data_IF_406262760144
#
_entry.id   IF_406262760144
#
_cell.length_a   1.000
_cell.length_b   1.000
_cell.length_c   1.000
_cell.angle_alpha   90.00
_cell.angle_beta   90.00
_cell.angle_gamma   90.00
#
_symmetry.space_group_name_H-M   'P 1'
#
loop_
_entity.id
_entity.type
_entity.pdbx_description
1 polymer ?
#
# COMPACT_ATOMS: atom_id res chain seq x y z
N UNK A 1 19.67 7.71 30.06
CA UNK A 1 19.69 6.45 30.77
C UNK A 1 18.29 6.82 31.27
N UNK A 2 17.10 6.15 31.03
CA UNK A 2 17.29 6.05 29.74
C UNK A 2 16.14 6.76 28.77
N UNK A 3 16.45 6.53 27.40
CA UNK A 3 15.96 6.71 26.08
C UNK A 3 15.06 5.57 25.46
N UNK A 4 14.16 6.17 25.30
CA UNK A 4 12.77 5.19 24.56
C UNK A 4 13.17 3.88 23.81
N UNK A 5 12.64 2.32 24.02
CA UNK A 5 12.84 1.14 23.54
C UNK A 5 11.85 0.48 22.83
N UNK A 6 10.92 1.71 21.80
CA UNK A 6 10.24 1.78 20.99
C UNK A 6 10.36 0.82 19.97
N UNK A 7 10.15 -0.55 19.94
CA UNK A 7 10.76 -1.90 19.36
C UNK A 7 10.40 -1.68 17.79
N UNK A 8 10.91 -1.46 17.17
CA UNK A 8 11.02 -1.56 15.46
C UNK A 8 10.20 -3.05 14.70
N UNK A 9 9.13 -3.49 14.66
CA UNK A 9 8.19 -4.55 13.75
C UNK A 9 8.49 -4.06 12.14
N UNK A 10 9.32 -4.78 11.59
CA UNK A 10 9.40 -4.15 10.03
C UNK A 10 8.99 -5.52 9.25
N UNK A 11 8.41 -4.80 8.24
CA UNK A 11 7.34 -5.22 7.14
C UNK A 11 7.52 -4.28 5.76
N UNK A 12 8.23 -3.89 4.52
CA UNK A 12 8.11 -3.30 3.95
C UNK A 12 7.18 -4.03 2.70
N UNK A 13 6.44 -2.89 1.90
CA UNK A 13 5.55 -3.66 0.77
C UNK A 13 6.10 -2.33 0.00
N UNK A 14 6.36 -2.91 -1.37
CA UNK A 14 6.56 -2.43 -2.00
C UNK A 14 5.21 -2.85 -3.40
N UNK A 15 4.38 -1.85 -3.07
CA UNK A 15 3.18 -1.60 -4.13
C UNK A 15 3.05 -1.54 -5.28
N UNK A 16 3.13 -2.96 -6.32
CA UNK A 16 3.52 -2.47 -7.75
C UNK A 16 1.44 -2.80 -8.14
N UNK A 17 0.76 -2.06 -8.83
CA UNK A 17 -0.22 -1.94 -9.62
C UNK A 17 -0.16 -2.21 -10.91
N UNK A 18 -0.52 -3.38 -11.57
CA UNK A 18 -0.50 -4.01 -12.55
C UNK A 18 -1.87 -4.05 -13.36
N UNK A 19 -2.20 -3.26 -14.83
CA UNK A 19 -3.57 -3.67 -15.34
C UNK A 19 -3.23 -4.06 -17.01
N UNK A 20 -4.26 -5.39 -17.36
CA UNK A 20 -4.82 -5.19 -18.95
C UNK A 20 -4.20 -6.68 -19.56
N UNK A 21 -4.91 -7.70 -20.05
CA UNK A 21 -4.94 -8.55 -20.89
C UNK A 21 -6.14 -8.28 -22.38
N UNK A 22 -5.52 -7.65 -23.51
CA UNK A 22 -6.02 -7.36 -24.64
C UNK A 22 -4.80 -7.98 -25.61
N UNK A 23 -4.82 -8.80 -25.82
CA UNK A 23 -3.58 -9.54 -27.20
C UNK A 23 -2.74 -8.72 -27.22
N UNK A 24 -1.81 -8.46 -26.80
CA UNK A 24 -0.70 -7.94 -26.74
C UNK A 24 0.40 -7.95 -25.51
N UNK A 25 1.08 -8.60 -25.33
CA UNK A 25 2.42 -9.23 -23.93
C UNK A 25 3.05 -8.00 -23.54
N UNK A 26 2.33 -6.82 -23.30
CA UNK A 26 2.67 -6.00 -22.15
C UNK A 26 1.47 -5.94 -21.07
N UNK A 27 2.01 -5.97 -19.72
CA UNK A 27 0.97 -5.36 -18.90
C UNK A 27 1.23 -4.15 -18.41
N UNK A 28 0.28 -3.51 -17.99
CA UNK A 28 0.71 -1.97 -18.20
C UNK A 28 1.03 -1.99 -16.05
N UNK A 29 1.96 -0.70 -16.22
CA UNK A 29 2.16 -0.37 -14.29
C UNK A 29 1.35 0.75 -14.56
N UNK A 30 0.31 0.61 -13.80
CA UNK A 30 -0.70 2.27 -13.47
C UNK A 30 0.15 3.13 -12.14
N UNK A 31 0.93 2.17 -10.91
CA UNK A 31 1.12 2.91 -9.81
C UNK A 31 2.52 2.17 -9.25
N UNK A 32 3.35 2.63 -8.80
CA UNK A 32 3.98 2.10 -7.79
C UNK A 32 4.43 3.00 -7.32
N UNK A 33 4.77 2.41 -5.27
CA UNK A 33 5.56 2.82 -3.77
C UNK A 33 6.91 2.32 -4.05
N UNK A 34 7.78 3.38 -4.01
CA UNK A 34 9.72 2.74 -4.09
C UNK A 34 9.50 2.17 -5.20
N UNK A 35 10.93 1.73 -4.53
CA UNK A 35 11.92 0.88 -5.51
C UNK A 35 12.13 -0.38 -5.09
N UNK A 36 11.65 -1.50 -6.42
CA UNK A 36 12.27 -2.58 -5.82
C UNK A 36 13.92 -3.16 -5.42
N UNK A 37 14.32 -2.44 -4.41
CA UNK A 37 15.56 -2.59 -4.28
C UNK A 37 16.24 -3.54 -3.10
N UNK A 38 15.25 -4.08 -2.90
CA UNK A 38 15.84 -4.56 -0.93
C UNK A 38 16.43 -3.96 -0.09
N UNK A 39 15.71 -2.06 -0.14
CA UNK A 39 16.88 -1.53 0.58
C UNK A 39 15.63 -0.35 1.25
N UNK A 40 16.17 0.29 2.14
CA UNK A 40 15.50 1.24 2.31
C UNK A 40 15.99 2.58 1.95
N UNK A 41 15.80 3.09 0.56
CA UNK A 41 16.32 4.10 -0.17
C UNK A 41 15.69 4.96 0.56
N UNK A 42 16.06 6.37 1.17
CA UNK A 42 15.52 7.84 1.48
C UNK A 42 15.57 8.09 0.13
N UNK A 43 13.92 8.08 -0.17
CA UNK A 43 13.65 9.44 -1.59
C UNK A 43 13.24 10.76 -1.29
N UNK A 44 13.24 10.99 -2.07
CA UNK A 44 13.11 12.78 -2.19
C UNK A 44 11.51 13.12 -3.14
N UNK A 45 11.33 12.31 -3.48
CA UNK A 45 9.95 12.56 -4.15
C UNK A 45 8.72 11.16 -3.98
N UNK A 46 7.61 11.23 -4.27
CA UNK A 46 6.86 10.40 -4.43
C UNK A 46 6.95 9.41 -5.61
N UNK A 47 5.31 8.76 -5.37
CA UNK A 47 5.38 7.37 -6.19
C UNK A 47 6.74 6.53 -6.20
N UNK A 48 7.37 5.99 -7.61
CA UNK A 48 8.67 5.40 -7.40
C UNK A 48 9.76 5.61 -6.68
N UNK A 49 10.18 6.48 -5.95
CA UNK A 49 10.87 7.76 -5.43
C UNK A 49 10.47 7.85 -4.24
N UNK A 50 9.06 7.34 -3.44
CA UNK A 50 8.72 7.08 -1.81
C UNK A 50 9.87 6.93 -1.16
N UNK A 51 9.77 7.99 -0.20
CA UNK A 51 10.67 6.91 1.16
C UNK A 51 10.17 6.26 1.69
N UNK A 52 10.48 5.07 2.52
CA UNK A 52 10.35 3.95 3.36
C UNK A 52 10.60 4.76 4.88
N UNK A 53 9.87 5.05 5.62
CA UNK A 53 10.15 6.27 7.12
C UNK A 53 9.52 4.95 8.05
N UNK A 54 10.41 5.14 9.40
CA UNK A 54 9.62 4.30 10.30
C UNK A 54 8.32 4.92 10.67
N UNK A 55 7.25 4.02 11.54
CA UNK A 55 6.19 3.89 11.34
C UNK A 55 6.09 4.69 12.83
N UNK A 56 5.05 5.20 12.77
CA UNK A 56 4.47 6.01 14.07
C UNK A 56 3.98 4.51 15.25
N UNK A 57 3.34 3.51 14.56
CA UNK A 57 2.72 2.52 15.17
C UNK A 57 1.72 2.86 15.08
N UNK A 58 0.55 3.66 14.61
CA UNK A 58 -0.98 3.43 15.18
C UNK A 58 -1.33 3.62 14.18
N UNK A 59 -2.73 3.24 13.79
CA UNK A 59 -3.50 3.07 12.64
C UNK A 59 -4.43 4.78 12.52
N UNK A 60 -3.86 5.66 11.37
CA UNK A 60 -5.08 6.25 11.46
C UNK A 60 -6.41 5.86 11.05
N UNK A 61 -7.24 7.35 11.04
CA UNK A 61 -8.53 6.72 10.92
C UNK A 61 -8.36 7.41 9.26
N UNK A 62 -8.93 6.62 8.63
CA UNK A 62 -9.66 7.46 6.99
C UNK A 62 -9.83 9.12 6.75
N UNK A 63 -9.64 10.14 6.67
CA UNK A 63 -9.14 9.57 4.73
C UNK A 63 -7.21 9.77 5.38
N UNK A 64 -6.57 9.30 6.51
CA UNK A 64 -5.41 10.05 7.12
C UNK A 64 -4.51 11.42 6.50
N UNK A 65 -3.60 11.49 5.96
CA UNK A 65 -2.48 12.60 6.06
C UNK A 65 -1.77 12.52 4.65
N UNK A 66 -2.35 13.68 3.74
CA UNK A 66 -1.62 13.25 2.60
C UNK A 66 -0.50 14.24 2.37
N UNK A 67 0.27 14.11 3.54
CA UNK A 67 1.34 14.95 3.24
C UNK A 67 2.52 14.74 4.44
N UNK A 68 2.69 13.05 3.97
CA UNK A 68 4.34 12.25 4.94
C UNK A 68 5.48 12.31 4.36
N UNK A 69 5.77 12.37 5.30
CA UNK A 69 7.51 13.36 5.11
C UNK A 69 8.21 12.51 5.30
N UNK A 70 9.74 12.36 4.76
CA UNK A 70 11.16 11.33 4.82
C UNK A 70 11.63 11.22 6.31
N UNK A 71 11.06 11.94 7.20
CA UNK A 71 11.24 11.81 8.54
C UNK A 71 11.07 10.56 9.55
N UNK A 72 11.67 9.85 10.10
CA UNK A 72 11.07 8.62 10.93
C UNK A 72 9.84 9.07 12.06
N UNK A 73 9.00 8.36 11.80
CA UNK A 73 7.28 9.22 11.95
C UNK A 73 6.80 9.86 11.40
N UNK A 74 7.01 10.21 10.41
CA UNK A 74 6.69 11.54 9.46
C UNK A 74 5.79 11.24 8.24
N UNK A 75 5.38 9.12 8.54
CA UNK A 75 4.08 9.22 7.51
C UNK A 75 3.12 8.24 8.54
N UNK A 76 1.98 8.78 8.15
CA UNK A 76 0.49 7.44 8.65
C UNK A 76 0.81 6.43 7.49
N UNK A 77 -0.48 5.48 7.88
CA UNK A 77 -0.58 4.06 7.31
C UNK A 77 -1.29 4.50 5.90
N UNK A 78 -1.42 5.64 5.46
CA UNK A 78 -2.26 5.70 4.43
C UNK A 78 -1.02 6.73 3.47
N UNK A 79 -1.15 6.48 2.20
CA UNK A 79 -0.45 6.75 1.13
C UNK A 79 -1.35 7.53 0.08
N UNK A 80 -1.10 8.92 -0.65
CA UNK A 80 -1.84 8.92 -1.71
C UNK A 80 -0.84 9.42 -2.84
N UNK A 81 -1.50 9.00 -4.19
CA UNK A 81 -1.08 9.58 -5.19
C UNK A 81 -1.58 10.55 -5.77
N UNK A 82 -0.80 11.30 -6.23
CA UNK A 82 -1.19 12.34 -6.98
C UNK A 82 -2.63 12.70 -7.49
N UNK A 83 -3.95 12.99 -7.36
CA UNK A 83 -5.02 13.06 -7.67
C UNK A 83 -6.13 13.99 -7.23
N UNK A 84 -7.41 13.50 -7.29
CA UNK A 84 -8.64 14.48 -6.55
C UNK A 84 -9.15 13.29 -6.00
N UNK A 85 -9.68 13.81 -4.88
CA UNK A 85 -10.61 12.49 -3.87
C UNK A 85 -11.35 13.58 -3.24
N UNK A 86 -12.90 13.38 -4.08
CA UNK A 86 -14.00 14.54 -4.03
C UNK A 86 -15.04 13.30 -3.47
N UNK A 87 -15.01 11.78 -3.70
CA UNK A 87 -16.11 10.98 -3.98
C UNK A 87 -15.69 9.50 -3.25
N UNK A 88 -16.24 8.91 -2.32
CA UNK A 88 -16.30 8.03 -1.63
C UNK A 88 -16.88 6.83 -2.30
N UNK A 89 -15.90 5.89 -2.57
CA UNK A 89 -16.37 4.47 -2.90
C UNK A 89 -17.06 3.92 -1.21
N UNK A 90 -18.41 3.48 -1.59
CA UNK A 90 -19.19 2.58 -0.30
C UNK A 90 -18.33 1.65 0.62
N UNK A 91 -17.97 0.90 -0.26
CA UNK A 91 -16.62 -0.23 0.46
C UNK A 91 -15.52 0.64 1.22
N UNK A 92 -15.18 1.71 0.99
CA UNK A 92 -14.20 2.20 1.88
C UNK A 92 -14.76 3.01 3.50
N UNK A 93 -15.75 2.51 3.38
CA UNK A 93 -16.24 3.14 4.75
C UNK A 93 -16.84 4.86 4.47
N UNK A 94 -16.93 5.41 5.59
CA UNK A 94 -17.66 6.90 5.66
C UNK A 94 -16.46 7.66 5.97
N UNK A 95 -16.58 8.59 5.99
CA UNK A 95 -15.14 9.79 5.76
C UNK A 95 -15.17 10.84 4.72
N UNK A 96 -14.50 11.92 5.35
CA UNK A 96 -14.63 13.62 4.89
C UNK A 96 -13.40 13.28 3.51
N UNK A 97 -13.67 13.41 2.32
CA UNK A 97 -12.82 13.56 1.21
C UNK A 97 -12.12 14.18 1.00
N UNK A 98 -10.23 14.18 1.00
CA UNK A 98 -9.80 14.80 0.89
C UNK A 98 -9.44 15.69 0.37
N UNK A 99 -9.97 15.85 -1.07
CA UNK A 99 -9.67 16.84 -1.93
C UNK A 99 -8.75 16.54 -3.07
N UNK A 100 -8.12 17.47 -3.41
CA UNK A 100 -6.87 17.65 -4.56
C UNK A 100 -5.82 17.30 -3.52
N UNK A 101 -4.48 16.57 -4.40
CA UNK A 101 -3.35 16.00 -3.76
C UNK A 101 -2.65 16.54 -5.11
N UNK A 102 -1.87 16.81 -4.90
CA UNK A 102 -1.15 17.84 -6.04
C UNK A 102 -0.01 17.09 -6.57
N UNK A 103 0.71 16.21 -5.45
CA UNK A 103 1.82 15.37 -5.71
C UNK A 103 1.66 14.03 -5.04
N UNK A 104 2.53 12.67 -5.76
CA UNK A 104 2.75 11.89 -5.28
C UNK A 104 3.43 11.93 -3.64
N UNK A 105 2.79 11.91 -2.51
CA UNK A 105 3.16 11.47 -1.09
C UNK A 105 4.62 11.45 -1.47
N UNK A 106 5.74 12.28 -0.14
CA UNK A 106 7.46 11.99 -0.23
C UNK A 106 7.49 10.47 0.33
N UNK A 107 6.52 9.88 1.22
CA UNK A 107 6.95 9.13 1.77
C UNK A 107 5.86 8.18 2.38
N UNK A 108 5.91 6.37 2.48
CA UNK A 108 4.98 5.72 3.19
C UNK A 108 5.69 4.93 4.40
N UNK A 109 4.84 4.64 5.25
CA UNK A 109 4.94 3.91 6.70
C UNK A 109 5.89 2.77 6.39
N UNK A 110 6.62 2.34 6.64
CA UNK A 110 7.85 1.31 6.16
C UNK A 110 7.71 0.10 6.30
N UNK A 111 6.59 -0.67 7.26
CA UNK A 111 6.46 -1.66 8.04
C UNK A 111 4.65 -1.60 8.88
N UNK A 112 4.55 -3.11 8.71
CA UNK A 112 3.46 -2.95 9.93
C UNK A 112 4.02 -3.09 11.22
N UNK A 113 3.53 -2.39 12.00
CA UNK A 113 4.13 -2.18 13.69
C UNK A 113 3.47 -2.00 14.77
N UNK A 114 3.13 -2.46 15.90
CA UNK A 114 2.75 -2.97 16.63
C UNK A 114 1.34 -3.37 16.44
N UNK A 115 0.21 -1.60 16.75
CA UNK A 115 -0.79 -2.02 15.92
C UNK A 115 -1.29 -1.67 15.00
N UNK A 116 -0.37 -0.94 14.86
CA UNK A 116 -0.25 -0.48 13.19
C UNK A 116 -0.31 -1.91 12.24
N UNK A 117 -1.07 -2.25 11.21
CA UNK A 117 -1.44 -3.60 10.98
C UNK A 117 -2.31 -3.49 9.55
N UNK A 118 -2.46 -2.18 8.84
CA UNK A 118 -3.29 -1.59 7.95
C UNK A 118 -2.74 -0.51 7.04
N UNK A 119 -1.97 -0.79 6.40
CA UNK A 119 -0.93 -0.02 5.05
C UNK A 119 -2.10 0.26 3.86
N UNK A 120 -2.43 1.38 3.74
CA UNK A 120 -3.18 1.77 2.93
C UNK A 120 -3.07 2.86 1.85
N UNK A 121 -3.21 2.62 0.21
CA UNK A 121 -2.65 3.23 -1.03
C UNK A 121 -3.87 3.76 -1.68
N UNK A 122 -4.25 5.23 -1.79
CA UNK A 122 -4.90 5.77 -2.55
C UNK A 122 -4.85 6.23 -3.79
N UNK A 123 -5.76 6.05 -4.83
CA UNK A 123 -5.09 6.39 -6.01
C UNK A 123 -6.68 6.97 -6.92
N UNK A 124 -6.69 7.49 -8.19
CA UNK A 124 -7.67 7.55 -8.92
C UNK A 124 -7.27 6.99 -10.26
N UNK A 125 -7.67 5.95 -10.42
CA UNK A 125 -7.58 4.87 -11.65
C UNK A 125 -7.86 5.75 -13.05
N UNK A 126 -7.15 5.38 -14.37
CA UNK A 126 -7.38 6.06 -15.31
C UNK A 126 -9.16 5.82 -16.27
N UNK A 127 -9.72 7.03 -16.49
CA UNK A 127 -10.87 7.05 -17.35
C UNK A 127 -11.26 6.07 -18.64
N UNK A 128 -9.76 5.81 -18.98
CA UNK A 128 -9.73 4.61 -19.89
C UNK A 128 -10.20 3.15 -19.98
N UNK A 129 -10.18 2.93 -18.20
CA UNK A 129 -10.37 1.10 -18.06
C UNK A 129 -11.91 1.11 -18.04
N UNK A 130 -12.26 -0.53 -18.33
CA UNK A 130 -13.69 -0.59 -18.67
C UNK A 130 -14.16 -1.07 -17.07
N UNK A 131 -14.65 -1.59 -17.25
CA UNK A 131 -15.17 -2.43 -15.88
C UNK A 131 -14.96 -3.74 -15.40
N UNK A 132 -14.67 -4.30 -17.00
CA UNK A 132 -13.94 -5.55 -16.71
C UNK A 132 -12.51 -5.36 -17.09
N UNK A 133 -11.95 -4.32 -17.37
CA UNK A 133 -10.31 -4.41 -16.96
C UNK A 133 -9.57 -5.26 -16.23
N UNK A 134 -9.25 -5.75 -16.22
CA UNK A 134 -8.34 -6.83 -15.31
C UNK A 134 -7.13 -5.95 -14.65
N UNK A 135 -6.98 -6.08 -13.17
CA UNK A 135 -6.27 -5.62 -12.54
C UNK A 135 -5.55 -6.79 -11.68
N UNK A 136 -4.05 -6.10 -10.79
CA UNK A 136 -3.22 -6.89 -10.22
C UNK A 136 -2.84 -6.06 -9.06
N UNK A 137 -2.78 -6.75 -7.73
CA UNK A 137 -1.96 -6.05 -6.73
C UNK A 137 -0.34 -7.09 -6.73
N UNK A 138 1.09 -6.60 -6.77
CA UNK A 138 1.91 -7.14 -6.16
C UNK A 138 2.80 -6.59 -4.57
N UNK A 139 3.31 -6.99 -4.44
CA UNK A 139 4.85 -6.43 -2.97
C UNK A 139 5.10 -7.60 -2.39
N UNK A 140 6.25 -6.93 -1.84
CA UNK A 140 7.12 -8.07 -1.11
C UNK A 140 7.53 -7.47 -0.25
N UNK A 141 8.48 -8.34 0.61
CA UNK A 141 8.96 -8.12 1.85
C UNK A 141 10.52 -8.08 1.80
N UNK A 142 10.77 -7.17 2.86
CA UNK A 142 12.61 -7.04 2.98
C UNK A 142 12.51 -7.78 4.39
N UNK A 143 12.49 -7.62 4.82
CA UNK A 143 12.16 -7.65 6.42
C UNK A 143 11.75 -9.06 7.14
N UNK A 144 11.91 -9.63 8.61
CA UNK A 144 11.07 -9.98 9.11
C UNK A 144 11.33 -9.54 10.99
N UNK A 145 10.59 -9.67 11.68
CA UNK A 145 11.34 -9.77 13.34
C UNK A 145 12.21 -10.81 13.52
N UNK A 146 13.12 -10.88 13.88
CA UNK A 146 13.56 -12.06 14.10
C UNK A 146 13.83 -12.11 15.54
N UNK A 147 13.20 -11.74 16.27
CA UNK A 147 13.08 -11.75 17.73
C UNK A 147 12.29 -13.11 17.87
N UNK A 148 11.10 -13.24 17.49
CA UNK A 148 10.44 -15.01 17.66
C UNK A 148 11.43 -16.12 17.28
N UNK A 149 11.18 -17.70 17.50
CA UNK A 149 11.76 -18.69 17.09
C UNK A 149 11.46 -19.13 15.91
N UNK A 150 9.89 -18.61 15.62
CA UNK A 150 9.65 -18.61 13.97
C UNK A 150 9.07 -17.35 13.47
N UNK A 151 10.60 -16.62 13.00
CA UNK A 151 9.99 -15.25 12.22
C UNK A 151 8.91 -15.59 11.36
N UNK A 152 7.69 -14.81 10.99
CA UNK A 152 6.62 -14.90 10.08
C UNK A 152 5.85 -13.94 10.37
N UNK A 153 5.11 -13.65 9.30
CA UNK A 153 4.36 -12.42 8.97
C UNK A 153 3.27 -12.96 8.10
N UNK A 154 1.47 -12.56 8.22
CA UNK A 154 1.01 -13.11 7.46
C UNK A 154 0.42 -11.58 6.88
N UNK A 155 0.18 -11.43 5.77
CA UNK A 155 -0.67 -10.22 4.87
C UNK A 155 -1.66 -10.59 4.17
N UNK A 156 -2.93 -10.30 4.24
CA UNK A 156 -3.87 -9.93 3.16
C UNK A 156 -3.89 -9.03 2.37
N UNK A 157 -4.43 -8.21 1.14
CA UNK A 157 -4.82 -7.76 0.05
C UNK A 157 -6.54 -7.86 0.28
N UNK A 158 -6.80 -6.53 0.22
CA UNK A 158 -8.10 -6.19 -0.18
C UNK A 158 -7.72 -4.77 -1.42
N UNK A 159 -8.94 -4.69 -2.14
CA UNK A 159 -9.09 -3.96 -2.95
C UNK A 159 -10.81 -3.10 -2.72
N UNK A 160 -10.65 -1.34 -2.52
CA UNK A 160 -11.73 -1.52 -2.01
C UNK A 160 -12.45 -1.87 -0.64
N UNK A 161 -12.32 -2.58 0.23
CA UNK A 161 -12.61 -2.92 1.12
C UNK A 161 -13.03 -4.72 0.88
N UNK A 162 -12.89 -5.37 -0.59
CA UNK A 162 -12.90 -6.41 -1.52
C UNK A 162 -11.48 -7.26 -1.43
N UNK A 163 -11.76 -8.10 -0.34
CA UNK A 163 -10.82 -9.45 -0.43
C UNK A 163 -10.25 -9.82 -1.97
N UNK A 164 -9.58 -9.99 -2.31
CA UNK A 164 -8.53 -10.00 -3.54
C UNK A 164 -7.80 -10.95 -3.65
N UNK A 165 -6.60 -10.89 -1.78
CA UNK A 165 -5.70 -11.76 -1.92
C UNK A 165 -6.12 -12.45 -0.31
N UNK A 166 -6.45 -13.76 -0.25
CA UNK A 166 -6.34 -14.06 1.26
C UNK A 166 -4.76 -14.45 1.90
N UNK A 167 -4.68 -14.63 3.33
CA UNK A 167 -3.46 -15.13 3.83
C UNK A 167 -1.95 -15.31 3.30
N UNK A 168 -1.07 -14.24 2.68
CA UNK A 168 0.13 -15.04 2.25
C UNK A 168 1.33 -15.12 3.31
N UNK A 169 1.53 -16.24 4.10
CA UNK A 169 2.20 -16.56 5.03
C UNK A 169 4.17 -16.46 4.76
N UNK A 170 4.53 -15.20 5.05
CA UNK A 170 6.29 -14.49 4.82
C UNK A 170 6.62 -15.02 5.94
N UNK A 171 7.95 -15.90 5.28
CA UNK A 171 8.80 -16.22 6.69
C UNK A 171 10.04 -15.96 5.91
N UNK A 172 11.47 -16.57 6.71
CA UNK A 172 12.62 -16.12 5.84
C UNK A 172 13.19 -16.31 4.45
N UNK A 173 12.67 -17.42 4.13
CA UNK A 173 12.94 -17.94 2.61
C UNK A 173 12.01 -17.03 1.51
N UNK A 174 10.99 -16.36 1.71
CA UNK A 174 10.18 -15.40 1.32
C UNK A 174 10.20 -13.86 1.12
N UNK A 175 11.14 -13.54 1.69
CA UNK A 175 11.64 -12.43 1.80
C UNK A 175 12.00 -11.82 0.15
N UNK A 176 11.82 -10.65 -0.37
CA UNK A 176 12.23 -10.73 -1.88
C UNK A 176 11.83 -11.14 -3.11
N UNK A 177 10.30 -11.50 -2.59
CA UNK A 177 9.50 -12.42 -3.35
C UNK A 177 8.39 -11.37 -3.64
N UNK A 178 8.41 -11.55 -4.93
CA UNK A 178 7.45 -10.62 -5.32
C UNK A 178 5.95 -11.57 -5.23
N UNK A 179 4.89 -11.07 -4.31
CA UNK A 179 3.47 -11.70 -4.27
C UNK A 179 2.71 -10.78 -4.97
N UNK A 180 2.25 -11.33 -6.29
CA UNK A 180 0.95 -11.60 -6.99
C UNK A 180 -0.34 -11.56 -6.94
N UNK A 181 -1.40 -10.86 -6.76
CA UNK A 181 -2.67 -11.48 -6.28
C UNK A 181 -2.88 -11.73 -7.84
N UNK A 182 -4.20 -13.04 -7.50
CA UNK A 182 -5.10 -13.31 -8.60
C UNK A 182 -5.37 -12.02 -9.40
N UNK A 183 -5.67 -12.17 -10.74
CA UNK A 183 -6.46 -10.52 -11.63
C UNK A 183 -7.91 -10.56 -11.03
N UNK A 184 -8.48 -9.52 -10.83
CA UNK A 184 -9.64 -8.81 -10.54
C UNK A 184 -10.18 -7.81 -11.40
N UNK A 185 -11.51 -8.18 -11.96
CA UNK A 185 -11.74 -6.91 -12.34
C UNK A 185 -12.25 -5.82 -11.76
N UNK A 186 -12.26 -4.38 -12.38
CA UNK A 186 -13.07 -3.56 -11.69
C UNK A 186 -13.81 -3.28 -10.80
N UNK A 187 -14.88 -4.14 -11.87
CA UNK A 187 -16.59 -4.46 -11.10
C UNK A 187 -16.26 -5.23 -10.24
N UNK A 188 -15.66 -6.13 -10.29
CA UNK A 188 -15.62 -7.01 -8.98
C UNK A 188 -15.32 -6.41 -7.32
N UNK A 189 -14.32 -5.24 -7.51
CA UNK A 189 -13.69 -4.71 -6.46
C UNK A 189 -14.73 -3.22 -6.30
N UNK A 190 -15.41 -3.44 -7.01
CA UNK A 190 -16.03 -1.60 -6.68
C UNK A 190 -15.79 -0.48 -7.21
N UNK A 191 -14.14 -0.73 -7.97
CA UNK A 191 -13.60 0.12 -8.61
C UNK A 191 -14.33 1.27 -9.30
N UNK A 192 -14.02 2.72 -9.29
CA UNK A 192 -14.28 3.59 -10.06
C UNK A 192 -13.43 4.09 -10.59
N UNK A 193 -13.50 4.75 -11.81
CA UNK A 193 -12.19 5.36 -12.47
C UNK A 193 -12.34 7.24 -13.06
N UNK A 194 -11.35 7.56 -13.26
CA UNK A 194 -11.21 9.18 -13.58
C UNK A 194 -11.20 9.76 -12.03
N UNK A 195 -11.08 10.93 -12.55
CA UNK A 195 -11.14 12.01 -11.06
C UNK A 195 -11.97 11.71 -10.03
N UNK A 196 -11.52 12.50 -8.90
CA UNK A 196 -12.47 11.84 -7.81
C UNK A 196 -13.47 10.71 -7.05
N UNK A 197 -12.55 9.56 -7.28
CA UNK A 197 -13.02 8.40 -6.77
C UNK A 197 -11.52 7.93 -5.78
N UNK A 198 -11.77 7.68 -4.97
CA UNK A 198 -10.87 7.20 -3.68
C UNK A 198 -10.67 5.98 -3.60
N UNK A 199 -9.69 4.99 -4.53
CA UNK A 199 -9.65 3.80 -4.76
C UNK A 199 -8.76 3.82 -4.01
N UNK A 200 -8.76 2.68 -3.30
CA UNK A 200 -7.66 2.20 -1.78
C UNK A 200 -7.41 0.73 -2.30
N UNK A 201 -6.12 -0.02 -2.49
CA UNK A 201 -5.64 -0.61 -1.52
C UNK A 201 -5.21 -1.31 -0.26
N UNK A 202 -5.44 -1.67 0.49
CA UNK A 202 -5.10 -1.94 1.28
C UNK A 202 -4.32 -3.65 1.83
N UNK A 203 -3.09 -3.70 2.77
CA UNK A 203 -2.55 -4.83 2.83
C UNK A 203 -2.58 -4.64 4.65
N UNK A 204 -3.15 -5.95 5.00
CA UNK A 204 -3.26 -6.33 6.12
C UNK A 204 -2.84 -7.43 6.57
N UNK A 205 -1.80 -6.96 8.22
CA UNK A 205 -1.28 -7.87 8.57
C UNK A 205 -1.60 -8.35 9.74
N UNK A 206 -0.86 -9.90 9.87
CA UNK A 206 -1.13 -10.84 10.61
C UNK A 206 -0.25 -11.41 11.75
N UNK A 207 0.06 -10.87 12.83
CA UNK A 207 0.84 -11.04 13.34
C UNK A 207 1.03 -12.13 14.72
N UNK A 208 2.36 -13.10 15.21
CA UNK A 208 2.34 -14.60 15.36
C UNK A 208 3.32 -14.68 16.53
#
# INVERSE_FOLDING_TARGET
MDSDNSLNRAVMCCLLLLGISTYSNAQELLWTVGLDDNGWPAGWDGGADASFVQENGEISPLPGSPFSTSEPRGADNDYYFAGEYTTLIPGNGEYEPIGLVDYDEEAAERAFAAGDLDLRYHFNLPDTLEPTSLLSVTFDANNLDTRPADPRFGVEVYFNGVLVQPEILIRPPQLDVDFKTPQFTLESVNAEVGPGADNIVSLRGTSY
#
